data_IF_465367279588
#
_entry.id   IF_465367279588
#
_cell.length_a   1.000
_cell.length_b   1.000
_cell.length_c   1.000
_cell.angle_alpha   90.00
_cell.angle_beta   90.00
_cell.angle_gamma   90.00
#
_symmetry.space_group_name_H-M   'P 1'
#
loop_
_entity.id
_entity.type
_entity.pdbx_description
1 polymer ?
#
# COMPACT_ATOMS: atom_id res chain seq x y z
N UNK A 1 -1.34 8.94 -20.38
CA UNK A 1 -1.28 7.62 -19.39
C UNK A 1 -1.70 8.18 -18.38
N UNK A 2 -2.44 7.37 -17.68
CA UNK A 2 -2.47 7.34 -16.03
C UNK A 2 -2.59 5.92 -15.73
N UNK A 3 -1.66 5.35 -14.79
CA UNK A 3 -1.53 4.24 -13.74
C UNK A 3 -1.40 4.52 -12.24
N UNK A 4 -2.83 3.43 -11.78
CA UNK A 4 -2.39 4.41 -10.32
C UNK A 4 -2.66 2.87 -9.19
N UNK A 5 -2.41 2.64 -8.40
CA UNK A 5 -2.26 1.65 -7.33
C UNK A 5 -2.19 2.01 -6.04
N UNK A 6 -2.55 0.85 -5.39
CA UNK A 6 -2.49 0.97 -3.57
C UNK A 6 -3.65 1.36 -2.82
N UNK A 7 -3.89 2.51 -1.82
CA UNK A 7 -4.91 2.78 -1.17
C UNK A 7 -4.28 4.12 -0.98
N UNK A 8 -5.73 5.52 -0.46
CA UNK A 8 -5.46 6.59 -0.12
C UNK A 8 -5.22 6.57 1.71
N UNK A 9 -5.67 5.67 2.36
CA UNK A 9 -5.42 5.89 3.96
C UNK A 9 -5.01 4.35 4.36
N UNK A 10 -4.16 4.42 5.31
CA UNK A 10 -3.25 3.05 5.75
C UNK A 10 -4.65 2.65 6.77
N UNK A 11 -6.25 2.89 6.84
CA UNK A 11 -7.31 2.21 7.20
C UNK A 11 -7.95 1.51 6.42
N UNK A 12 -7.24 2.00 5.01
CA UNK A 12 -8.20 0.81 4.09
C UNK A 12 -7.04 -0.23 3.79
N UNK A 13 -8.01 -0.86 2.88
CA UNK A 13 -7.02 -2.11 1.83
C UNK A 13 -6.87 -1.26 0.56
N UNK A 14 -5.80 -1.73 0.06
CA UNK A 14 -5.55 -1.99 -1.43
C UNK A 14 -6.34 -1.12 -2.55
N UNK A 15 -6.90 -0.64 -3.30
CA UNK A 15 -7.42 -0.90 -4.05
C UNK A 15 -7.21 -1.43 -5.55
N UNK A 16 -8.19 -1.90 -6.45
CA UNK A 16 -7.70 -2.77 -7.75
C UNK A 16 -6.85 -1.59 -8.50
N UNK A 17 -5.69 -1.81 -8.71
CA UNK A 17 -5.12 -0.96 -9.56
C UNK A 17 -6.11 -0.86 -10.92
N UNK A 18 -5.64 0.47 -11.69
CA UNK A 18 -6.69 0.66 -12.72
C UNK A 18 -5.11 1.50 -13.81
N UNK A 19 -5.74 1.79 -14.92
CA UNK A 19 -5.23 2.07 -16.45
C UNK A 19 -5.57 3.03 -17.20
N UNK A 20 -5.64 3.74 -17.53
CA UNK A 20 -6.60 4.69 -18.66
C UNK A 20 -5.44 4.95 -19.49
N UNK A 21 -5.15 5.07 -20.76
CA UNK A 21 -4.51 5.38 -21.79
C UNK A 21 -5.42 6.19 -22.80
N UNK A 22 -5.01 6.68 -24.36
CA UNK A 22 -5.87 7.19 -25.08
C UNK A 22 -4.68 7.66 -26.44
N UNK A 23 -5.18 6.77 -27.41
CA UNK A 23 -4.53 6.39 -28.55
C UNK A 23 -5.38 7.20 -29.57
N UNK A 24 -4.41 7.86 -30.19
CA UNK A 24 -4.96 8.79 -31.28
C UNK A 24 -4.84 8.38 -32.87
N UNK A 25 -5.38 7.90 -33.62
CA UNK A 25 -5.52 7.31 -34.85
C UNK A 25 -5.90 8.10 -35.57
N UNK A 26 -5.30 8.09 -37.08
CA UNK A 26 -5.72 9.34 -38.00
C UNK A 26 -5.77 9.31 -39.51
N UNK A 27 -6.37 8.06 -39.36
CA UNK A 27 -6.72 7.36 -40.55
C UNK A 27 -8.62 6.89 -40.08
N UNK A 28 -8.99 7.08 -39.07
CA UNK A 28 -10.26 6.86 -38.89
C UNK A 28 -10.44 5.44 -38.40
N UNK A 29 -9.48 4.76 -38.82
CA UNK A 29 -9.70 3.14 -38.63
C UNK A 29 -9.83 2.76 -36.62
N UNK A 30 -10.36 1.70 -36.07
CA UNK A 30 -10.43 1.24 -35.13
C UNK A 30 -8.79 0.71 -34.86
N UNK A 31 -8.66 0.58 -33.67
CA UNK A 31 -7.52 -0.38 -33.21
C UNK A 31 -7.96 -1.92 -32.60
N UNK A 32 -8.54 -1.74 -33.11
CA UNK A 32 -9.11 -3.82 -32.88
C UNK A 32 -9.00 -4.11 -31.20
N UNK A 33 -9.24 -2.68 -30.26
CA UNK A 33 -8.83 -3.01 -28.94
C UNK A 33 -10.26 -3.60 -28.31
N UNK A 34 -10.57 -4.86 -27.91
CA UNK A 34 -12.10 -5.27 -26.97
C UNK A 34 -11.58 -5.05 -25.44
N UNK A 35 -12.86 -5.45 -25.18
CA UNK A 35 -12.88 -5.92 -23.62
C UNK A 35 -12.67 -7.09 -23.25
N UNK A 36 -11.66 -6.88 -22.33
CA UNK A 36 -11.11 -8.65 -21.43
C UNK A 36 -9.46 -9.24 -22.49
N UNK A 37 -9.47 -8.03 -23.17
CA UNK A 37 -8.10 -8.19 -23.87
C UNK A 37 -6.47 -8.24 -22.94
N UNK A 38 -5.66 -8.85 -22.86
CA UNK A 38 -4.69 -8.68 -22.10
C UNK A 38 -4.04 -7.27 -22.28
N UNK A 39 -3.59 -6.52 -21.43
CA UNK A 39 -2.64 -5.19 -21.49
C UNK A 39 -1.25 -5.39 -20.53
N UNK A 40 -0.15 -5.24 -21.09
CA UNK A 40 1.20 -4.52 -20.86
C UNK A 40 1.36 -3.26 -21.33
N UNK A 41 1.74 -2.14 -19.93
CA UNK A 41 2.42 -1.48 -19.99
C UNK A 41 3.83 -1.46 -19.69
N UNK A 42 4.56 -0.55 -20.41
CA UNK A 42 5.82 -0.55 -20.12
C UNK A 42 6.65 0.60 -20.51
N UNK A 43 7.17 1.27 -20.44
CA UNK A 43 8.02 2.14 -19.68
C UNK A 43 9.40 1.70 -20.15
N UNK A 44 10.50 3.07 -20.87
CA UNK A 44 12.23 2.50 -20.61
C UNK A 44 12.44 3.83 -20.03
N UNK A 45 13.32 3.51 -19.44
CA UNK A 45 14.39 4.68 -18.42
C UNK A 45 15.21 5.08 -19.15
N UNK A 46 16.32 5.96 -18.80
CA UNK A 46 16.96 6.80 -19.80
C UNK A 46 18.48 6.02 -20.27
N UNK A 47 18.36 4.52 -19.50
CA UNK A 47 19.11 3.22 -20.45
C UNK A 47 18.82 2.57 -21.51
N UNK A 48 17.59 2.86 -21.89
CA UNK A 48 16.50 1.91 -22.81
C UNK A 48 15.99 0.37 -21.88
N UNK A 49 16.35 0.58 -20.82
CA UNK A 49 15.37 -0.65 -20.02
C UNK A 49 14.16 -1.03 -20.27
N UNK A 50 13.58 -1.50 -20.84
CA UNK A 50 11.99 -1.71 -20.32
C UNK A 50 11.49 -2.15 -18.40
N UNK A 51 10.70 -1.57 -18.61
CA UNK A 51 10.09 -1.44 -17.29
C UNK A 51 8.46 -1.69 -17.62
N UNK A 52 7.80 -3.01 -16.73
CA UNK A 52 6.22 -2.82 -16.63
C UNK A 52 5.65 -1.80 -15.77
N UNK A 53 4.65 -0.62 -15.64
CA UNK A 53 4.01 -0.35 -14.81
C UNK A 53 2.68 -0.42 -14.73
N UNK A 54 2.27 -1.64 -15.68
CA UNK A 54 0.87 -2.34 -15.80
C UNK A 54 0.73 -3.22 -16.12
N UNK A 55 0.08 -4.08 -15.63
CA UNK A 55 -0.66 -5.47 -16.30
C UNK A 55 -1.92 -5.45 -16.10
N UNK A 56 -2.33 -6.20 -16.77
CA UNK A 56 -4.46 -6.04 -16.49
C UNK A 56 -4.89 -6.73 -17.68
N UNK A 57 -6.14 -6.36 -17.74
CA UNK A 57 -7.31 -6.69 -18.92
C UNK A 57 -7.70 -5.33 -19.15
N UNK A 58 -8.28 -5.23 -20.11
CA UNK A 58 -9.11 -4.23 -21.03
C UNK A 58 -10.63 -3.93 -20.31
N UNK A 59 -11.23 -3.08 -19.80
CA UNK A 59 -12.31 -3.05 -19.05
C UNK A 59 -13.50 -2.66 -20.63
N UNK A 60 -12.74 -1.56 -21.04
CA UNK A 60 -13.69 -0.60 -21.70
C UNK A 60 -12.66 0.24 -22.63
N UNK A 61 -13.40 0.48 -23.85
CA UNK A 61 -13.13 1.18 -24.74
C UNK A 61 -14.32 2.31 -25.20
N UNK A 62 -13.35 3.69 -25.63
CA UNK A 62 -14.32 4.74 -25.60
C UNK A 62 -13.55 5.51 -27.14
N UNK A 63 -14.36 5.56 -28.27
CA UNK A 63 -14.48 6.13 -29.29
C UNK A 63 -14.76 8.02 -29.42
N UNK A 64 -13.95 8.65 -29.58
CA UNK A 64 -14.18 10.24 -30.01
C UNK A 64 -14.04 10.62 -31.24
N UNK A 65 -14.60 11.02 -32.05
CA UNK A 65 -14.52 11.56 -33.27
C UNK A 65 -13.79 12.79 -32.99
N UNK A 66 -12.92 13.25 -33.60
CA UNK A 66 -11.97 14.81 -32.84
C UNK A 66 -12.83 15.90 -34.39
N UNK A 67 -12.49 14.88 -35.60
CA UNK A 67 -12.46 15.66 -36.77
C UNK A 67 -12.56 14.62 -37.81
N UNK A 68 -13.93 15.09 -38.70
CA UNK A 68 -14.50 14.34 -39.54
C UNK A 68 -14.70 15.10 -40.75
N UNK A 69 -13.51 14.95 -42.22
CA UNK A 69 -13.86 15.60 -43.43
C UNK A 69 -13.15 14.80 -44.23
N UNK A 70 -13.51 15.15 -45.78
CA UNK A 70 -12.56 14.05 -46.98
C UNK A 70 -11.51 14.20 -46.80
N UNK A 71 -10.71 14.77 -46.21
CA UNK A 71 -9.47 14.49 -46.14
C UNK A 71 -8.65 13.56 -44.93
N UNK A 72 -9.06 13.92 -43.72
CA UNK A 72 -8.61 13.05 -42.83
C UNK A 72 -9.61 13.26 -41.83
N UNK A 73 -10.16 11.95 -41.23
CA UNK A 73 -10.35 11.68 -39.97
C UNK A 73 -9.80 11.70 -38.66
N UNK A 74 -10.10 12.20 -37.94
CA UNK A 74 -9.47 11.87 -36.48
C UNK A 74 -9.84 10.88 -34.86
N UNK A 75 -9.68 9.91 -35.04
CA UNK A 75 -10.19 9.46 -33.86
C UNK A 75 -9.39 9.39 -32.32
N UNK A 76 -9.60 9.71 -31.40
CA UNK A 76 -9.06 9.04 -30.29
C UNK A 76 -10.15 8.00 -29.32
N UNK A 77 -9.76 7.37 -29.43
CA UNK A 77 -9.88 5.78 -28.31
C UNK A 77 -9.26 5.73 -27.34
N UNK A 78 -9.88 5.99 -25.87
CA UNK A 78 -9.71 5.91 -24.91
C UNK A 78 -9.47 4.35 -24.06
N UNK A 79 -8.96 3.72 -23.57
CA UNK A 79 -8.88 2.26 -23.37
C UNK A 79 -8.83 2.66 -21.57
N UNK A 80 -9.53 2.27 -21.05
CA UNK A 80 -9.53 1.68 -19.62
C UNK A 80 -9.34 -0.02 -19.47
N UNK A 81 -8.47 0.13 -17.89
CA UNK A 81 -7.76 -1.65 -18.28
C UNK A 81 -7.82 -1.46 -16.23
N UNK A 82 -8.12 -2.62 -16.04
CA UNK A 82 -7.90 -2.95 -14.80
C UNK A 82 -7.33 -4.09 -14.39
N UNK A 83 -6.71 -4.11 -13.08
CA UNK A 83 -5.47 -5.61 -13.23
C UNK A 83 -6.30 -6.18 -11.98
N UNK A 84 -5.15 -7.24 -11.93
CA UNK A 84 -5.59 -8.52 -11.35
C UNK A 84 -6.59 -8.29 -9.83
N UNK A 85 -6.07 -7.44 -8.99
CA UNK A 85 -7.42 -7.52 -7.83
C UNK A 85 -8.59 -6.96 -8.45
N UNK A 86 -8.98 -5.94 -9.13
CA UNK A 86 -10.42 -6.12 -9.75
C UNK A 86 -10.80 -7.47 -10.61
N UNK A 87 -10.33 -8.34 -11.21
CA UNK A 87 -10.61 -9.41 -11.30
C UNK A 87 -10.98 -10.66 -10.00
N UNK A 88 -10.08 -10.51 -9.25
CA UNK A 88 -10.59 -11.32 -7.92
C UNK A 88 -11.78 -10.67 -6.77
N UNK A 89 -11.95 -9.91 -7.68
CA UNK A 89 -13.50 -9.16 -6.86
C UNK A 89 -14.43 -9.66 -7.72
N UNK A 90 -14.41 -9.93 -9.11
CA UNK A 90 -15.54 -10.98 -9.43
C UNK A 90 -15.69 -12.81 -9.03
N UNK A 91 -14.93 -13.52 -8.37
CA UNK A 91 -14.59 -14.11 -8.08
C UNK A 91 -15.52 -14.44 -6.72
N UNK A 92 -16.90 -16.01 -6.93
CA UNK A 92 -16.89 -16.00 -5.62
C UNK A 92 -16.33 -16.98 -4.89
N UNK A 93 -15.66 -17.49 -3.88
CA UNK A 93 -14.88 -18.07 -2.82
C UNK A 93 -15.92 -18.68 -1.86
N UNK A 94 -15.15 -19.62 -0.89
CA UNK A 94 -15.79 -19.77 0.34
C UNK A 94 -16.59 -20.52 0.60
N UNK A 95 -16.85 -21.39 -0.70
CA UNK A 95 -18.14 -22.14 -0.87
C UNK A 95 -17.99 -23.50 -0.35
N UNK A 96 -17.00 -23.59 0.47
CA UNK A 96 -16.72 -24.81 1.45
C UNK A 96 -16.51 -24.30 2.82
N UNK A 97 -16.43 -25.17 3.68
CA UNK A 97 -16.24 -24.75 4.97
C UNK A 97 -14.13 -24.13 5.04
N UNK A 98 -13.92 -23.17 5.73
CA UNK A 98 -12.20 -23.34 6.13
C UNK A 98 -12.10 -23.47 7.42
N UNK A 99 -11.20 -24.70 7.31
CA UNK A 99 -10.57 -25.11 8.55
C UNK A 99 -10.24 -23.67 9.97
N UNK A 100 -10.06 -23.80 11.06
CA UNK A 100 -9.00 -22.90 12.55
C UNK A 100 -7.82 -23.23 11.48
N UNK A 101 -6.94 -22.19 10.94
CA UNK A 101 -5.64 -22.00 10.56
C UNK A 101 -5.07 -20.57 10.50
N UNK A 102 -3.78 -20.09 10.25
CA UNK A 102 -3.16 -18.87 10.40
C UNK A 102 -3.60 -18.02 9.10
N UNK A 103 -3.95 -16.86 9.67
CA UNK A 103 -3.92 -15.62 8.13
C UNK A 103 -3.80 -15.74 7.32
N UNK A 104 -1.87 -16.18 6.93
CA UNK A 104 -1.48 -16.39 5.88
C UNK A 104 -1.92 -17.59 5.41
N UNK A 105 -2.51 -18.39 5.35
CA UNK A 105 -3.22 -19.84 5.23
C UNK A 105 -4.54 -19.70 4.41
N UNK A 106 -5.37 -19.04 5.28
CA UNK A 106 -6.69 -18.28 4.85
C UNK A 106 -6.55 -17.35 3.86
N UNK A 107 -5.25 -16.21 3.98
CA UNK A 107 -5.36 -15.56 2.63
C UNK A 107 -4.70 -16.42 1.70
N UNK A 108 -3.67 -17.08 1.06
CA UNK A 108 -3.05 -17.88 0.10
C UNK A 108 -4.64 -19.41 -0.02
N UNK A 109 -5.43 -19.61 0.56
CA UNK A 109 -6.47 -20.28 0.64
C UNK A 109 -7.20 -19.94 -0.83
N UNK A 110 -7.75 -18.49 -0.25
CA UNK A 110 -8.71 -17.27 -0.97
C UNK A 110 -7.93 -16.90 -2.53
N UNK A 111 -6.50 -16.93 -2.14
CA UNK A 111 -6.06 -16.52 -3.65
C UNK A 111 -5.84 -17.24 -4.71
N UNK A 112 -5.80 -18.49 -4.10
CA UNK A 112 -5.87 -20.12 -5.06
C UNK A 112 -7.45 -19.93 -5.53
N UNK A 113 -8.29 -19.80 -4.52
CA UNK A 113 -9.91 -20.41 -4.85
C UNK A 113 -9.97 -19.67 -6.36
N UNK A 114 -9.46 -17.95 -6.19
CA UNK A 114 -9.80 -17.17 -7.16
C UNK A 114 -9.21 -17.07 -8.65
N UNK A 115 -8.10 -18.35 -8.32
CA UNK A 115 -7.22 -18.20 -9.10
C UNK A 115 -6.25 -16.98 -9.65
N UNK A 116 -5.56 -16.82 -8.43
CA UNK A 116 -4.96 -15.32 -8.51
C UNK A 116 -3.12 -15.81 -9.25
N UNK A 117 -2.35 -15.15 -9.54
CA UNK A 117 -1.09 -15.48 -9.69
C UNK A 117 -0.59 -14.72 -8.55
N UNK A 118 0.25 -15.37 -7.55
CA UNK A 118 0.97 -14.79 -5.99
C UNK A 118 2.03 -14.83 -6.01
N UNK A 119 2.51 -13.31 -5.88
CA UNK A 119 3.88 -12.74 -5.75
C UNK A 119 4.29 -13.56 -4.04
N UNK A 120 3.92 -13.18 -3.31
CA UNK A 120 5.06 -13.48 -1.85
C UNK A 120 3.27 -13.37 -0.84
N UNK A 121 3.18 -14.57 0.14
CA UNK A 121 2.53 -14.44 1.14
C UNK A 121 3.47 -14.03 2.24
N UNK A 122 3.43 -13.38 3.53
CA UNK A 122 4.07 -13.36 4.46
C UNK A 122 3.76 -14.53 5.73
N UNK A 123 4.26 -15.12 6.05
CA UNK A 123 4.02 -15.89 7.57
C UNK A 123 2.78 -15.41 8.24
N UNK A 124 1.58 -16.29 8.44
CA UNK A 124 0.86 -15.74 9.31
C UNK A 124 1.35 -15.56 11.13
N UNK A 125 0.64 -14.38 11.34
CA UNK A 125 1.02 -14.36 12.58
C UNK A 125 0.03 -14.83 14.06
N UNK A 126 -0.83 -14.85 13.38
CA UNK A 126 -2.60 -15.02 13.90
C UNK A 126 -3.45 -15.92 13.09
N UNK A 127 -4.04 -16.82 14.55
CA UNK A 127 -4.92 -18.08 14.53
C UNK A 127 -6.39 -17.45 13.88
N UNK A 128 -6.91 -17.86 12.94
CA UNK A 128 -8.39 -17.34 12.60
C UNK A 128 -8.97 -18.61 13.18
N UNK A 129 -10.07 -18.53 13.57
CA UNK A 129 -11.55 -19.74 13.52
C UNK A 129 -11.84 -20.50 12.66
N UNK A 130 -11.92 -21.34 12.32
CA UNK A 130 -12.89 -22.10 11.22
C UNK A 130 -13.90 -21.45 10.47
N UNK A 131 -14.36 -21.22 9.77
CA UNK A 131 -14.90 -20.30 8.86
C UNK A 131 -16.09 -21.08 8.31
N UNK A 132 -17.36 -21.47 8.75
CA UNK A 132 -18.44 -22.24 8.00
C UNK A 132 -18.63 -21.68 6.41
N UNK A 133 -18.85 -22.67 5.53
CA UNK A 133 -19.24 -22.27 4.20
C UNK A 133 -20.43 -21.11 4.14
N UNK A 134 -19.80 -20.10 3.06
CA UNK A 134 -20.28 -18.68 3.12
C UNK A 134 -20.01 -18.14 2.21
N UNK A 135 -20.24 -17.91 0.59
CA UNK A 135 -19.85 -17.46 0.04
C UNK A 135 -19.81 -16.08 -0.27
N UNK A 136 -18.56 -15.56 -0.94
CA UNK A 136 -18.42 -13.96 -0.81
C UNK A 136 -17.28 -14.00 -2.11
N UNK A 137 -17.26 -12.63 -2.37
CA UNK A 137 -16.06 -12.26 -3.72
C UNK A 137 -14.46 -11.88 -2.84
N UNK A 138 -13.79 -13.01 -3.32
CA UNK A 138 -12.78 -13.02 -3.11
C UNK A 138 -11.67 -11.51 -2.73
N UNK A 139 -11.62 -10.75 -3.35
CA UNK A 139 -11.12 -9.30 -3.05
C UNK A 139 -11.91 -8.93 -1.29
N UNK A 140 -13.26 -8.87 -1.08
CA UNK A 140 -13.37 -8.38 0.03
C UNK A 140 -13.37 -9.70 1.07
N UNK A 141 -13.20 -10.73 1.12
CA UNK A 141 -12.88 -11.58 1.94
C UNK A 141 -11.61 -11.99 2.57
N UNK A 142 -10.48 -11.72 1.72
CA UNK A 142 -9.12 -11.38 1.62
C UNK A 142 -8.73 -9.87 2.16
N UNK A 143 -9.30 -8.76 2.10
CA UNK A 143 -9.03 -7.89 2.22
C UNK A 143 -9.77 -7.85 4.13
N UNK A 144 -10.73 -8.27 4.53
CA UNK A 144 -11.33 -8.78 5.68
C UNK A 144 -10.06 -9.58 6.35
N UNK A 145 -10.00 -10.34 6.21
CA UNK A 145 -8.77 -11.42 6.77
C UNK A 145 -7.30 -10.33 7.07
N UNK A 146 -6.72 -9.79 5.64
CA UNK A 146 -5.55 -8.93 5.64
C UNK A 146 -5.97 -7.69 6.98
N UNK A 147 -7.23 -7.24 6.74
CA UNK A 147 -7.12 -6.03 7.89
C UNK A 147 -7.47 -6.90 9.80
N UNK A 148 -7.65 -7.67 9.87
CA UNK A 148 -8.02 -8.99 11.09
C UNK A 148 -6.59 -9.11 11.49
N UNK A 149 -5.82 -9.49 10.47
CA UNK A 149 -4.12 -9.59 10.76
C UNK A 149 -3.10 -8.39 10.89
N UNK A 150 -3.69 -7.07 10.68
CA UNK A 150 -2.91 -5.97 10.70
C UNK A 150 -2.56 -5.67 9.70
N UNK A 151 -2.49 -6.50 8.55
CA UNK A 151 -1.77 -6.41 7.61
C UNK A 151 -2.05 -6.01 6.12
N UNK A 152 -1.87 -6.02 5.23
CA UNK A 152 -2.64 -5.40 4.21
C UNK A 152 -2.57 -6.46 2.55
N UNK A 153 -3.53 -6.66 1.55
CA UNK A 153 -3.03 -7.09 0.72
C UNK A 153 -2.73 -5.98 -0.55
N UNK A 154 -1.72 -6.17 -1.61
CA UNK A 154 -1.36 -5.30 -2.23
C UNK A 154 -1.51 -6.36 -3.44
N UNK A 155 -1.28 -5.67 -4.99
CA UNK A 155 -0.71 -6.17 -5.97
C UNK A 155 0.79 -5.48 -6.63
N UNK A 156 1.27 -6.39 -7.47
CA UNK A 156 2.21 -5.85 -8.25
C UNK A 156 1.54 -4.95 -9.82
N UNK A 157 3.07 -4.77 -10.04
CA UNK A 157 3.02 -4.09 -11.89
C UNK A 157 2.55 -5.25 -12.71
N UNK A 158 3.45 -6.34 -12.83
CA UNK A 158 3.44 -7.42 -13.31
C UNK A 158 1.91 -8.69 -13.33
N UNK A 159 1.09 -8.01 -12.59
CA UNK A 159 -0.15 -8.75 -12.48
C UNK A 159 -0.13 -9.52 -11.46
N UNK A 160 0.62 -9.55 -9.94
CA UNK A 160 0.49 -10.76 -9.43
C UNK A 160 -0.18 -10.11 -7.79
N UNK A 161 -0.80 -10.72 -7.20
CA UNK A 161 -1.31 -10.26 -5.93
C UNK A 161 0.06 -10.98 -4.81
N UNK A 162 -0.54 -10.59 -3.53
CA UNK A 162 0.23 -10.57 -2.37
C UNK A 162 0.02 -10.23 -0.87
N UNK A 163 0.22 -10.26 0.11
CA UNK A 163 0.06 -10.25 1.52
C UNK A 163 1.18 -9.97 2.06
N UNK A 164 1.08 -9.12 2.95
CA UNK A 164 2.15 -8.24 3.76
C UNK A 164 1.48 -8.43 5.06
N UNK A 165 2.64 -8.73 5.98
CA UNK A 165 1.82 -9.23 7.37
C UNK A 165 2.06 -7.51 7.59
N UNK A 166 1.56 -7.40 9.27
CA UNK A 166 1.96 -6.32 10.32
C UNK A 166 3.76 -6.14 10.56
N UNK A 167 4.73 -7.03 10.30
CA UNK A 167 5.80 -6.91 10.35
C UNK A 167 6.54 -6.79 8.92
N UNK A 168 6.23 -6.97 8.03
CA UNK A 168 6.92 -6.62 6.75
C UNK A 168 8.03 -5.50 6.64
N UNK A 169 6.65 -4.19 6.98
CA UNK A 169 7.58 -3.21 6.78
C UNK A 169 8.85 -2.84 7.78
N UNK A 170 8.79 -3.74 9.03
CA UNK A 170 9.59 -3.17 9.69
C UNK A 170 10.60 -4.30 9.03
N UNK A 171 10.69 -5.32 8.52
CA UNK A 171 11.81 -6.14 8.17
C UNK A 171 12.28 -5.97 6.66
N UNK A 172 11.74 -4.92 5.55
CA UNK A 172 11.77 -4.14 4.69
C UNK A 172 12.81 -3.30 5.13
N UNK A 173 12.41 -2.13 6.41
CA UNK A 173 13.72 -1.26 6.47
C UNK A 173 14.44 -1.77 7.10
N UNK A 174 14.61 -2.59 7.87
CA UNK A 174 15.75 -3.16 8.75
C UNK A 174 16.61 -3.92 7.66
N UNK A 175 16.09 -4.56 6.45
CA UNK A 175 17.03 -5.38 5.38
C UNK A 175 17.44 -4.38 4.39
N UNK A 176 16.91 -3.29 4.11
CA UNK A 176 17.02 -2.47 2.99
C UNK A 176 17.12 -0.87 3.18
N UNK A 177 17.07 -0.43 4.11
CA UNK A 177 16.67 0.75 4.80
C UNK A 177 15.80 1.58 3.91
N UNK A 178 15.33 2.83 3.54
CA UNK A 178 14.57 3.44 3.55
C UNK A 178 15.54 4.55 1.88
N UNK A 179 14.81 3.97 0.99
CA UNK A 179 15.04 4.73 -0.41
C UNK A 179 15.08 6.06 -0.03
N UNK A 180 16.31 6.95 -0.17
CA UNK A 180 16.48 8.45 0.02
C UNK A 180 16.11 8.95 -1.32
N UNK A 181 14.99 9.98 -1.43
CA UNK A 181 14.26 11.42 -2.26
C UNK A 181 15.15 12.65 -1.86
N UNK A 182 15.78 12.91 -2.80
CA UNK A 182 16.32 14.39 -2.96
C UNK A 182 15.01 15.19 -3.03
N UNK A 183 15.16 16.58 -2.30
CA UNK A 183 13.56 17.25 -2.37
C UNK A 183 13.89 18.03 -3.12
N UNK A 184 15.17 18.20 -3.90
CA UNK A 184 15.40 19.28 -5.37
C UNK A 184 14.32 18.48 -6.37
N UNK A 185 13.60 17.09 -6.65
CA UNK A 185 13.13 16.55 -7.56
C UNK A 185 11.44 16.58 -7.00
N UNK A 186 11.33 16.79 -5.86
CA UNK A 186 9.93 16.67 -5.09
C UNK A 186 9.32 18.04 -5.69
N UNK A 187 7.75 17.83 -6.09
CA UNK A 187 6.96 19.14 -6.38
C UNK A 187 6.77 19.77 -5.37
N UNK A 188 7.22 21.09 -4.94
CA UNK A 188 6.78 21.76 -3.71
C UNK A 188 5.38 22.47 -3.93
N UNK A 189 4.62 22.04 -4.74
CA UNK A 189 3.17 22.61 -4.91
C UNK A 189 2.32 22.32 -4.47
N UNK A 190 2.33 21.07 -3.99
CA UNK A 190 1.47 20.09 -3.25
C UNK A 190 1.71 19.58 -1.87
N UNK A 191 2.96 20.16 -1.39
CA UNK A 191 3.54 18.86 -0.29
C UNK A 191 2.82 20.06 1.21
N UNK A 192 1.89 18.75 1.65
CA UNK A 192 1.55 19.54 2.29
C UNK A 192 1.34 18.94 3.79
N UNK A 193 1.91 19.05 4.76
CA UNK A 193 1.97 18.21 6.32
C UNK A 193 0.74 18.52 7.10
N UNK A 194 0.31 17.50 7.74
CA UNK A 194 -0.61 17.64 9.19
C UNK A 194 -0.15 16.78 10.06
N UNK A 195 -0.59 17.34 11.27
CA UNK A 195 -0.45 16.86 12.73
C UNK A 195 -1.54 16.39 13.27
N UNK A 196 -2.37 15.21 13.28
CA UNK A 196 -4.23 15.51 13.67
C UNK A 196 -3.82 14.66 14.97
N UNK A 197 -4.89 14.92 15.89
CA UNK A 197 -5.24 14.45 16.99
C UNK A 197 -6.19 13.30 16.48
N UNK A 198 -6.59 13.06 15.42
CA UNK A 198 -8.09 12.18 15.17
C UNK A 198 -7.17 11.00 14.48
N UNK A 199 -6.36 10.69 14.24
CA UNK A 199 -5.45 9.21 14.27
C UNK A 199 -5.06 8.93 15.22
N UNK A 200 -5.13 9.36 16.56
CA UNK A 200 -4.21 8.99 17.71
C UNK A 200 -5.77 7.90 18.14
N UNK A 201 -5.07 6.47 18.85
CA UNK A 201 -5.81 5.23 19.20
C UNK A 201 -5.12 5.78 20.10
N UNK A 202 -6.02 5.25 21.74
CA UNK A 202 -5.40 5.41 23.69
C UNK A 202 -6.52 4.23 23.95
N UNK A 203 -7.13 3.74 23.49
CA UNK A 203 -7.80 3.15 24.51
C UNK A 203 -8.75 1.74 23.19
N UNK A 204 -8.49 0.68 23.70
CA UNK A 204 -8.26 -0.31 22.26
C UNK A 204 -9.30 -1.55 22.84
N UNK A 205 -10.14 -1.46 22.26
CA UNK A 205 -10.98 -3.35 22.31
C UNK A 205 -10.52 -4.19 21.16
N UNK A 206 -10.05 -5.51 21.00
CA UNK A 206 -10.29 -6.71 20.31
C UNK A 206 -10.93 -7.67 20.29
N UNK A 207 -12.16 -7.76 19.80
CA UNK A 207 -12.99 -8.39 20.31
C UNK A 207 -12.31 -9.70 19.37
N UNK A 208 -12.68 -10.97 19.74
CA UNK A 208 -12.17 -12.23 19.28
C UNK A 208 -13.39 -12.98 19.63
N UNK A 209 -13.64 -14.28 19.03
CA UNK A 209 -14.50 -15.23 18.82
C UNK A 209 -15.00 -15.63 20.21
N UNK A 210 -14.45 -15.79 21.47
CA UNK A 210 -14.74 -16.00 22.46
C UNK A 210 -14.58 -15.07 23.43
N UNK A 211 -14.41 -13.81 23.19
CA UNK A 211 -14.18 -12.71 24.19
C UNK A 211 -13.41 -11.48 23.36
N UNK A 212 -12.97 -10.65 24.43
CA UNK A 212 -12.24 -9.19 23.84
C UNK A 212 -11.24 -9.12 25.17
N UNK A 213 -10.14 -8.53 24.26
CA UNK A 213 -9.00 -7.91 24.96
C UNK A 213 -8.96 -6.32 25.05
N UNK A 214 -8.56 -5.77 25.95
CA UNK A 214 -8.33 -4.42 26.12
C UNK A 214 -7.26 -3.78 26.54
N UNK A 215 -6.17 -2.44 25.72
CA UNK A 215 -5.57 -1.80 25.84
C UNK A 215 -5.29 -0.43 26.01
N UNK A 216 -5.12 0.54 27.32
CA UNK A 216 -5.02 1.48 27.40
C UNK A 216 -3.69 2.26 27.40
N UNK A 217 -3.39 3.69 27.11
CA UNK A 217 -1.90 4.66 27.44
C UNK A 217 -2.93 5.68 28.08
N UNK A 218 -2.44 5.37 29.68
CA UNK A 218 -3.02 6.40 30.25
C UNK A 218 -2.16 7.92 30.14
N UNK A 219 -1.11 7.72 29.75
CA UNK A 219 -0.78 9.13 29.81
C UNK A 219 -1.35 9.47 28.46
N UNK A 220 -1.04 9.06 27.31
CA UNK A 220 -1.58 9.41 25.62
C UNK A 220 -3.52 9.81 26.23
N UNK A 221 -3.93 9.64 27.25
CA UNK A 221 -5.49 9.77 27.65
C UNK A 221 -5.26 11.27 27.94
N UNK A 222 -4.48 11.39 29.39
CA UNK A 222 -4.27 12.40 29.84
C UNK A 222 -3.87 13.70 28.78
N UNK A 223 -3.28 13.36 27.86
CA UNK A 223 -2.58 14.62 26.49
C UNK A 223 -4.05 15.10 26.01
N UNK A 224 -4.53 13.50 25.41
CA UNK A 224 -5.33 13.93 24.42
C UNK A 224 -7.28 13.88 24.61
N UNK A 225 -7.32 12.92 25.27
CA UNK A 225 -8.76 12.64 25.96
C UNK A 225 -8.84 11.13 25.82
N UNK A 226 -9.68 10.88 26.22
CA UNK A 226 -10.29 9.23 25.53
C UNK A 226 -10.52 9.30 24.27
N UNK A 227 -9.41 8.26 23.00
CA UNK A 227 -9.90 8.52 21.80
C UNK A 227 -9.51 6.61 21.85
N UNK A 228 -11.04 6.24 21.80
CA UNK A 228 -11.44 4.66 21.67
C UNK A 228 -11.62 4.01 20.13
N UNK A 229 -11.12 2.69 20.13
CA UNK A 229 -11.49 2.16 19.12
C UNK A 229 -11.82 0.76 19.34
N UNK A 230 -12.51 -0.23 18.44
CA UNK A 230 -12.51 -1.49 18.68
C UNK A 230 -12.51 -2.00 17.54
N UNK A 231 -12.44 -3.13 17.67
CA UNK A 231 -11.72 -3.95 16.11
C UNK A 231 -12.70 -5.43 16.27
N UNK A 232 -13.55 -6.00 15.63
CA UNK A 232 -14.00 -6.82 15.43
C UNK A 232 -13.15 -8.06 14.49
N UNK A 233 -12.88 -9.34 14.87
CA UNK A 233 -11.90 -10.21 14.72
C UNK A 233 -12.28 -11.36 14.85
N UNK A 234 -12.00 -12.77 13.66
CA UNK A 234 -11.95 -14.06 13.47
C UNK A 234 -11.04 -14.69 14.22
N UNK A 235 -9.91 -13.72 15.47
CA UNK A 235 -8.80 -14.59 16.15
C UNK A 235 -9.53 -15.73 16.76
N UNK A 236 -8.56 -16.55 16.99
CA UNK A 236 -9.37 -17.37 17.95
C UNK A 236 -8.42 -18.14 19.70
N UNK A 237 -7.94 -17.17 19.53
CA UNK A 237 -6.71 -17.04 20.66
C UNK A 237 -6.76 -15.52 21.35
N UNK A 238 -7.25 -15.65 22.60
CA UNK A 238 -6.74 -14.46 23.63
C UNK A 238 -5.36 -13.62 23.67
N UNK A 239 -4.56 -14.24 23.43
CA UNK A 239 -3.49 -13.65 23.70
C UNK A 239 -2.85 -12.92 22.29
N UNK A 240 -3.68 -13.80 20.65
CA UNK A 240 -3.51 -12.54 19.81
C UNK A 240 -4.28 -11.69 19.96
N UNK A 241 -5.28 -11.73 20.23
CA UNK A 241 -6.22 -10.40 20.28
C UNK A 241 -5.49 -8.91 21.28
N UNK A 242 -4.99 -10.08 22.29
CA UNK A 242 -4.25 -9.17 23.38
C UNK A 242 -2.56 -8.34 22.82
N UNK A 243 -2.13 -9.41 22.13
CA UNK A 243 -0.77 -8.55 21.33
C UNK A 243 -1.53 -7.55 20.19
N UNK A 244 -2.44 -7.58 19.46
CA UNK A 244 -2.99 -6.65 18.59
C UNK A 244 -3.15 -5.45 19.25
N UNK A 245 -4.36 -5.56 20.28
CA UNK A 245 -4.62 -4.36 21.09
C UNK A 245 -3.30 -3.47 21.31
N UNK A 246 -2.36 -4.32 22.49
CA UNK A 246 -0.47 -3.48 22.77
C UNK A 246 -0.37 -2.75 21.63
N UNK A 247 -0.09 -3.62 20.44
CA UNK A 247 0.26 -3.08 19.03
C UNK A 247 -0.69 -2.27 18.19
N UNK A 248 -1.69 -1.79 18.66
CA UNK A 248 -2.00 -0.49 18.49
C UNK A 248 -2.12 0.60 19.18
N UNK A 249 -2.04 0.25 20.68
CA UNK A 249 -1.63 1.41 21.32
C UNK A 249 -0.25 1.74 21.10
N UNK A 250 1.00 0.72 20.86
CA UNK A 250 2.17 1.13 20.77
C UNK A 250 2.60 2.28 19.38
N UNK A 251 1.41 1.97 18.21
CA UNK A 251 1.25 2.35 17.10
C UNK A 251 0.69 3.78 16.84
N UNK A 252 -0.05 3.90 17.33
CA UNK A 252 -1.04 5.03 17.54
C UNK A 252 -1.34 5.70 18.76
N UNK A 253 -0.98 5.60 19.74
CA UNK A 253 -1.25 6.47 20.78
C UNK A 253 -0.40 8.16 21.16
N UNK A 254 0.30 8.58 20.18
CA UNK A 254 0.67 10.12 19.85
C UNK A 254 0.43 10.08 18.65
N UNK A 255 -0.14 11.77 18.26
CA UNK A 255 -0.21 11.99 16.69
C UNK A 255 1.07 12.02 15.73
N UNK A 256 1.45 11.67 14.62
CA UNK A 256 2.17 11.21 13.55
C UNK A 256 1.87 12.93 12.77
N UNK A 257 3.06 12.88 11.90
CA UNK A 257 3.24 13.91 10.96
C UNK A 257 3.02 13.66 9.75
N UNK A 258 1.99 13.58 8.81
CA UNK A 258 1.95 13.09 7.56
C UNK A 258 2.14 14.15 6.79
N UNK A 259 3.09 13.17 5.79
CA UNK A 259 3.08 13.97 4.36
C UNK A 259 2.19 13.78 3.20
N UNK A 260 1.12 14.59 2.71
CA UNK A 260 0.41 14.51 2.20
C UNK A 260 0.51 14.81 0.62
N UNK A 261 0.27 13.76 -0.20
CA UNK A 261 0.49 13.57 -1.86
C UNK A 261 1.35 14.61 -2.35
N UNK A 262 2.72 14.05 -2.32
CA UNK A 262 3.66 14.81 -3.16
C UNK A 262 3.66 14.34 -4.41
N UNK A 263 4.49 14.70 -5.23
CA UNK A 263 4.48 15.00 -6.74
C UNK A 263 6.24 14.84 -6.95
N UNK A 264 6.20 14.02 -7.68
CA UNK A 264 8.36 13.75 -8.54
C UNK A 264 7.49 13.74 -9.84
N UNK A 265 8.73 14.56 -10.39
CA UNK A 265 8.82 14.78 -12.05
C UNK A 265 9.57 13.61 -12.44
N UNK A 266 9.69 12.49 -12.99
CA UNK A 266 9.86 10.94 -13.40
C UNK A 266 10.85 11.89 -14.51
N UNK A 267 10.79 12.62 -15.54
CA UNK A 267 11.52 13.35 -16.60
C UNK A 267 12.68 14.22 -16.27
N UNK A 268 13.12 14.21 -14.53
CA UNK A 268 13.77 15.22 -14.20
C UNK A 268 15.40 15.08 -14.26
N UNK A 269 15.98 15.90 -15.08
CA UNK A 269 17.93 15.22 -15.27
C UNK A 269 18.18 14.81 -13.98
N UNK A 270 18.05 15.36 -12.65
CA UNK A 270 18.26 15.27 -11.32
C UNK A 270 18.09 13.81 -10.47
N UNK A 271 16.85 13.23 -11.34
CA UNK A 271 16.43 11.89 -10.72
C UNK A 271 17.52 10.82 -11.31
N UNK A 272 18.25 9.78 -11.05
CA UNK A 272 19.36 8.89 -11.27
C UNK A 272 18.29 7.86 -11.84
N UNK A 273 19.05 6.99 -12.66
CA UNK A 273 18.27 6.02 -13.19
C UNK A 273 18.01 4.85 -12.31
N UNK A 274 18.55 4.84 -11.39
CA UNK A 274 18.36 3.54 -10.59
C UNK A 274 17.17 4.14 -9.25
N UNK A 275 16.71 5.52 -8.82
CA UNK A 275 15.75 5.79 -8.44
C UNK A 275 14.29 6.08 -9.49
N UNK A 276 15.02 6.37 -10.51
CA UNK A 276 13.50 6.10 -11.33
C UNK A 276 13.04 4.82 -11.35
N UNK A 277 13.65 4.01 -11.60
CA UNK A 277 13.39 2.01 -11.66
C UNK A 277 12.77 1.78 -10.63
N UNK A 278 13.53 1.94 -9.27
CA UNK A 278 12.40 1.87 -8.11
C UNK A 278 11.10 2.77 -7.95
N UNK A 279 11.27 4.24 -8.36
CA UNK A 279 9.99 4.75 -8.53
C UNK A 279 8.81 4.07 -9.11
N UNK A 280 9.31 3.65 -10.43
CA UNK A 280 8.18 2.64 -11.20
C UNK A 280 7.62 1.56 -10.83
N UNK A 281 8.92 0.72 -10.75
CA UNK A 281 8.25 -0.33 -10.26
C UNK A 281 8.01 -0.93 -8.77
N UNK A 282 7.86 0.50 -7.35
CA UNK A 282 7.58 0.21 -5.92
C UNK A 282 6.27 -0.57 -5.95
N UNK A 283 6.10 -1.39 -4.92
CA UNK A 283 5.03 -1.72 -4.32
C UNK A 283 4.51 -1.57 -3.40
N UNK A 284 3.29 -1.26 -2.81
CA UNK A 284 2.57 -0.76 -1.96
C UNK A 284 3.40 -1.00 -0.21
N UNK A 285 3.46 -0.38 0.59
CA UNK A 285 4.93 -0.40 1.58
C UNK A 285 6.30 0.03 1.60
N UNK A 286 6.15 0.29 0.23
CA UNK A 286 7.83 0.38 -0.11
C UNK A 286 8.45 2.13 0.83
N UNK A 287 9.63 1.68 1.31
CA UNK A 287 10.11 1.95 2.04
C UNK A 287 10.87 3.54 1.58
N UNK A 288 10.68 4.86 2.12
CA UNK A 288 10.84 6.13 1.50
C UNK A 288 11.43 7.28 2.42
N UNK A 289 12.33 7.94 2.12
CA UNK A 289 12.87 8.88 3.09
C UNK A 289 13.11 10.03 2.12
N UNK A 290 12.98 11.70 3.12
CA UNK A 290 12.63 12.89 2.14
C UNK A 290 13.28 13.51 3.13
N UNK A 291 14.37 14.16 2.55
CA UNK A 291 15.75 15.03 3.38
C UNK A 291 15.45 16.42 2.89
N UNK A 292 16.49 17.25 3.64
CA UNK A 292 16.24 18.61 4.08
C UNK A 292 14.93 19.11 3.90
N UNK A 293 13.95 18.97 4.64
CA UNK A 293 12.53 19.40 4.34
C UNK A 293 12.55 20.83 5.33
N UNK A 294 11.71 21.70 5.06
CA UNK A 294 11.83 23.37 5.98
C UNK A 294 11.36 22.70 7.38
N UNK A 295 11.90 23.69 7.88
CA UNK A 295 12.01 23.72 9.51
C UNK A 295 9.82 23.55 10.01
N UNK A 296 9.46 24.18 9.37
CA UNK A 296 8.12 24.09 9.70
C UNK A 296 7.28 22.44 9.96
N UNK A 297 8.45 21.52 9.23
CA UNK A 297 7.75 20.38 9.33
C UNK A 297 8.62 19.98 10.63
N UNK A 298 8.36 19.20 11.21
CA UNK A 298 8.98 19.47 12.89
C UNK A 298 10.27 18.57 13.09
N UNK A 299 10.62 17.86 11.66
CA UNK A 299 11.82 17.41 11.40
C UNK A 299 12.05 17.42 9.96
N UNK A 300 13.79 17.27 9.82
CA UNK A 300 14.01 18.12 8.26
C UNK A 300 14.17 16.74 7.59
N UNK A 301 13.94 15.79 7.90
CA UNK A 301 13.97 14.18 7.27
C UNK A 301 12.00 14.11 7.64
N UNK A 302 11.70 13.36 6.80
CA UNK A 302 10.30 12.45 6.81
C UNK A 302 10.62 10.91 6.19
N UNK A 303 10.41 9.94 7.03
CA UNK A 303 10.68 8.66 6.63
C UNK A 303 9.09 7.96 6.88
N UNK A 304 8.85 7.65 5.65
CA UNK A 304 7.38 6.55 5.45
C UNK A 304 7.24 5.68 4.34
N UNK A 305 5.94 5.30 4.19
CA UNK A 305 5.58 4.02 3.65
C UNK A 305 5.06 4.52 2.55
N UNK A 306 4.94 4.32 1.07
CA UNK A 306 4.06 4.39 0.08
C UNK A 306 3.03 3.46 0.27
N UNK A 307 1.94 3.85 0.44
CA UNK A 307 0.42 3.38 0.67
C UNK A 307 -0.11 3.28 -0.83
N UNK A 308 0.20 4.60 -1.78
CA UNK A 308 -0.26 4.18 -3.27
C UNK A 308 0.11 5.14 -4.29
N UNK A 309 0.04 5.47 -5.74
CA UNK A 309 0.43 5.90 -6.34
C UNK A 309 -0.06 6.03 -7.02
N UNK A 310 0.15 7.39 -8.02
CA UNK A 310 -0.11 7.56 -9.33
C UNK A 310 0.48 8.03 -10.48
N UNK A 311 0.85 7.00 -11.43
CA UNK A 311 1.65 7.18 -12.44
C UNK A 311 0.82 8.34 -13.86
N UNK A 312 1.40 9.86 -14.35
CA UNK A 312 0.97 10.17 -15.12
C UNK A 312 1.73 10.80 -16.53
N UNK A 313 1.61 9.73 -17.23
CA UNK A 313 2.30 10.62 -18.43
C UNK A 313 1.48 10.53 -19.94
N UNK A 314 1.91 12.66 -20.34
CA UNK A 314 1.74 13.02 -21.56
C UNK A 314 2.71 13.53 -22.25
N UNK A 315 2.19 14.35 -23.06
CA UNK A 315 3.19 14.34 -24.37
C UNK A 315 4.62 15.59 -23.50
N UNK A 316 4.60 16.43 -22.33
CA UNK A 316 4.91 17.52 -21.98
C UNK A 316 6.00 16.88 -20.46
N UNK A 317 5.32 15.86 -20.08
CA UNK A 317 5.50 15.53 -18.84
C UNK A 317 5.65 14.06 -18.29
N UNK A 318 6.31 13.58 -17.61
CA UNK A 318 5.90 12.12 -16.40
C UNK A 318 6.08 12.58 -15.18
N UNK A 319 5.12 12.10 -14.27
CA UNK A 319 4.97 12.54 -13.14
C UNK A 319 4.05 11.66 -12.25
N UNK A 320 4.64 10.94 -10.81
CA UNK A 320 4.29 10.24 -10.38
C UNK A 320 3.82 11.21 -9.08
N UNK A 321 2.75 10.74 -8.70
CA UNK A 321 2.09 11.13 -7.53
C UNK A 321 2.26 10.39 -6.02
N UNK A 322 2.94 10.10 -4.68
CA UNK A 322 2.54 9.30 -4.30
C UNK A 322 1.98 9.73 -3.04
N UNK A 323 0.50 8.77 -2.27
CA UNK A 323 0.35 8.76 -0.79
C UNK A 323 1.10 8.23 0.17
N UNK A 324 1.25 8.86 1.24
CA UNK A 324 2.02 7.90 1.85
C UNK A 324 1.77 8.19 3.76
N UNK A 325 2.35 7.03 4.04
CA UNK A 325 2.04 7.31 5.88
C UNK A 325 3.49 7.08 6.26
N UNK A 326 3.51 8.29 7.75
CA UNK A 326 4.21 8.07 8.39
C UNK A 326 4.63 6.65 8.91
N UNK A 327 6.65 6.11 8.74
CA UNK A 327 6.94 5.34 9.14
C UNK A 327 6.64 4.70 10.71
N UNK A 328 6.24 5.90 11.56
CA UNK A 328 5.90 4.74 13.04
C UNK A 328 4.49 4.88 13.07
N UNK A 329 3.58 4.73 12.04
CA UNK A 329 2.32 4.04 12.18
C UNK A 329 2.45 2.34 12.39
N UNK A 330 3.53 2.03 11.45
CA UNK A 330 3.80 0.93 11.16
C UNK A 330 4.97 0.24 11.70
N UNK A 331 6.01 0.55 12.12
CA UNK A 331 7.13 0.47 12.57
C UNK A 331 6.90 0.48 14.03
N UNK A 332 6.96 0.06 14.92
CA UNK A 332 7.08 0.23 16.42
C UNK A 332 8.67 0.80 16.69
N UNK A 333 8.86 1.47 17.55
CA UNK A 333 9.96 1.54 18.08
C UNK A 333 10.83 0.53 19.11
N UNK A 334 11.93 0.08 19.11
CA UNK A 334 12.51 -1.13 19.25
C UNK A 334 12.71 -0.41 21.45
N UNK A 335 11.94 -0.99 21.86
CA UNK A 335 12.27 -0.53 23.10
C UNK A 335 13.47 -1.56 23.99
N UNK A 336 14.00 -0.50 24.56
CA UNK A 336 14.99 -1.66 25.55
C UNK A 336 14.35 -2.59 26.02
N UNK A 337 13.60 -2.86 26.46
CA UNK A 337 13.18 -3.95 26.79
C UNK A 337 12.63 -5.25 26.16
N UNK A 338 12.57 -4.53 24.65
CA UNK A 338 11.98 -5.92 23.80
C UNK A 338 13.66 -6.57 23.35
N UNK A 339 15.11 -6.41 23.89
CA UNK A 339 16.29 -6.60 23.74
C UNK A 339 16.38 -8.00 24.44
N UNK A 340 16.82 -8.75 23.72
CA UNK A 340 16.71 -9.63 24.12
C UNK A 340 18.65 -9.51 25.71
N UNK A 341 17.68 -10.16 27.07
CA UNK A 341 18.94 -9.78 27.77
C UNK A 341 20.47 -10.48 27.07
N UNK A 342 20.46 -11.61 26.69
CA UNK A 342 21.94 -12.27 25.69
C UNK A 342 22.63 -11.57 24.78
N UNK A 343 21.63 -10.53 24.05
CA UNK A 343 21.77 -9.91 22.65
C UNK A 343 23.53 -8.92 23.59
N UNK A 344 24.51 -9.02 22.38
CA UNK A 344 25.47 -8.29 22.83
C UNK A 344 25.18 -6.79 21.82
N UNK A 345 25.94 -5.81 22.32
CA UNK A 345 25.64 -4.38 21.58
C UNK A 345 26.13 -4.44 19.98
N UNK A 346 27.21 -5.10 20.22
CA UNK A 346 27.95 -5.14 19.08
C UNK A 346 27.29 -6.00 18.01
N UNK A 347 25.98 -7.00 18.13
CA UNK A 347 25.20 -7.65 17.31
C UNK A 347 23.68 -7.09 17.14
N UNK A 348 23.94 -5.65 17.65
CA UNK A 348 22.35 -4.54 17.79
C UNK A 348 22.29 -4.21 16.25
N UNK A 349 21.47 -4.14 14.98
CA UNK A 349 22.00 -3.48 13.95
C UNK A 349 22.14 -2.04 14.71
N UNK A 350 22.87 -1.67 13.66
CA UNK A 350 22.85 -0.19 13.66
C UNK A 350 22.03 0.65 12.89
N UNK A 351 21.19 -0.09 12.60
CA UNK A 351 19.92 0.54 11.80
C UNK A 351 18.76 0.55 12.54
N UNK A 352 18.87 -0.31 13.68
CA UNK A 352 18.07 0.41 15.04
C UNK A 352 17.47 1.80 15.68
N UNK A 353 16.63 2.24 15.10
CA UNK A 353 16.47 3.77 15.80
C UNK A 353 16.02 3.73 17.11
N UNK A 354 17.06 3.96 18.21
CA UNK A 354 16.05 4.31 19.25
C UNK A 354 15.53 5.60 19.56
N UNK A 355 14.09 5.38 19.58
CA UNK A 355 13.55 6.79 20.28
C UNK A 355 13.63 7.30 20.91
N UNK A 356 14.74 8.35 21.64
CA UNK A 356 14.72 9.16 23.12
C UNK A 356 13.46 9.60 22.62
N UNK A 357 12.59 9.25 24.47
CA UNK A 357 11.53 10.19 24.28
C UNK A 357 11.80 11.58 24.75
N UNK A 358 11.68 12.72 23.93
CA UNK A 358 11.85 14.10 24.23
C UNK A 358 10.49 14.15 24.44
N UNK A 359 10.15 14.62 25.94
CA UNK A 359 9.19 15.44 26.79
C UNK A 359 9.03 16.48 25.98
#
# INVERSE_FOLDING_TARGET
LNVSYGRTSIWQQARAGYATFSLINDNGTDFGINPNQPVVIKIKNSSGVEKTVFTGKVSGVANKIVKSGSIKTIVIQTVTAYSAMAQMSRKIVGSTNYPKELDSDRITRIFNEAGCTIETVDSGTYELEARSASPSDAYSLAALYATQAMGYIYETTDGKVGFANETRRLVDVRDNGYTSIPTDVVSWQNLQSEKSASEVINDVVVNYKTGSSTFSDINSQLTYGVLAASFTTELSKSADAAAQAERWITLRSTPRTNLSAFMIRLDDDRLTSGLLDKLVTMKMGFALQILGLPTAIKNTTYSGFVEGWTLSINRVQATISLTTSDSAFSVAPTRWRDVQPTLAWSAVSPTIQWYSYDN
#
